data_IF_304261238400
#
_entry.id   IF_304261238400
#
_cell.length_a   1.000
_cell.length_b   1.000
_cell.length_c   1.000
_cell.angle_alpha   90.00
_cell.angle_beta   90.00
_cell.angle_gamma   90.00
#
_symmetry.space_group_name_H-M   'P 1'
#
loop_
_entity.id
_entity.type
_entity.pdbx_description
1 polymer ?
#
# COMPACT_ATOMS: atom_id res chain seq x y z
N UNK A 1 46.60 -16.32 -43.72
CA UNK A 1 46.06 -18.05 -44.42
C UNK A 1 45.31 -18.59 -43.05
N UNK A 2 44.28 -17.97 -42.74
CA UNK A 2 43.39 -18.62 -41.49
C UNK A 2 42.51 -20.28 -42.01
N UNK A 3 43.13 -21.07 -42.02
CA UNK A 3 42.13 -22.19 -42.08
C UNK A 3 40.95 -22.48 -41.47
N UNK A 4 39.54 -22.52 -41.74
CA UNK A 4 39.04 -22.53 -41.50
C UNK A 4 38.61 -24.10 -41.44
N UNK A 5 38.78 -24.48 -39.40
CA UNK A 5 38.46 -25.62 -39.40
C UNK A 5 37.04 -26.56 -39.04
N UNK A 6 37.36 -27.41 -40.01
CA UNK A 6 35.85 -28.09 -39.67
C UNK A 6 35.00 -28.63 -38.78
N UNK A 7 34.05 -28.32 -38.52
CA UNK A 7 33.58 -28.35 -37.48
C UNK A 7 32.83 -30.13 -37.47
N UNK A 8 33.55 -30.70 -36.48
CA UNK A 8 32.83 -32.20 -36.32
C UNK A 8 31.57 -32.79 -36.10
N UNK A 9 30.85 -33.21 -36.80
CA UNK A 9 29.84 -33.56 -37.58
C UNK A 9 28.99 -34.65 -36.58
N UNK A 10 28.22 -34.18 -35.18
CA UNK A 10 27.53 -34.27 -34.10
C UNK A 10 26.54 -35.56 -34.36
N UNK A 11 26.42 -36.83 -33.96
CA UNK A 11 25.74 -37.90 -33.84
C UNK A 11 24.19 -37.40 -33.84
N UNK A 12 23.62 -38.30 -34.50
CA UNK A 12 22.02 -37.76 -34.30
C UNK A 12 21.63 -38.10 -32.56
N UNK A 13 22.00 -38.90 -31.93
CA UNK A 13 22.03 -39.13 -30.36
C UNK A 13 22.49 -38.24 -29.97
N UNK A 14 23.69 -37.73 -29.97
CA UNK A 14 24.52 -36.47 -29.34
C UNK A 14 22.98 -34.84 -29.75
N UNK A 15 22.93 -34.63 -31.47
CA UNK A 15 21.95 -33.74 -31.44
C UNK A 15 20.94 -33.70 -30.79
N UNK A 16 20.28 -34.70 -30.83
CA UNK A 16 18.64 -35.18 -29.91
C UNK A 16 18.69 -34.57 -28.60
N UNK A 17 19.97 -35.16 -27.89
CA UNK A 17 20.11 -34.92 -26.34
C UNK A 17 20.64 -33.18 -26.14
N UNK A 18 21.00 -32.78 -26.61
CA UNK A 18 21.84 -31.43 -26.67
C UNK A 18 20.12 -30.48 -26.97
N UNK A 19 19.65 -30.81 -28.21
CA UNK A 19 17.96 -30.31 -27.93
C UNK A 19 17.37 -30.77 -26.87
N UNK A 20 16.66 -31.87 -26.29
CA UNK A 20 16.67 -31.67 -24.99
C UNK A 20 16.89 -30.96 -23.54
N UNK A 21 18.33 -31.13 -23.63
CA UNK A 21 18.91 -30.15 -22.48
C UNK A 21 18.54 -28.80 -22.67
N UNK A 22 18.76 -28.45 -24.19
CA UNK A 22 18.65 -26.67 -24.36
C UNK A 22 16.95 -26.52 -24.00
N UNK A 23 16.26 -27.30 -24.20
CA UNK A 23 14.58 -26.98 -24.34
C UNK A 23 14.46 -26.76 -22.52
N UNK A 24 14.83 -28.08 -21.61
CA UNK A 24 14.91 -28.00 -20.41
C UNK A 24 15.48 -26.98 -19.76
N UNK A 25 16.69 -26.51 -19.83
CA UNK A 25 17.32 -25.25 -19.27
C UNK A 25 16.87 -24.08 -19.82
N UNK A 26 15.92 -23.70 -21.01
CA UNK A 26 14.96 -22.45 -21.56
C UNK A 26 13.87 -22.43 -20.85
N UNK A 27 13.25 -23.48 -20.62
CA UNK A 27 11.91 -23.89 -19.97
C UNK A 27 12.41 -23.34 -18.26
N UNK A 28 13.28 -23.70 -17.90
CA UNK A 28 13.65 -23.08 -16.30
C UNK A 28 14.23 -21.93 -15.74
N UNK A 29 14.98 -21.63 -17.33
CA UNK A 29 15.26 -19.88 -17.55
C UNK A 29 13.82 -19.38 -17.12
N UNK A 30 13.10 -19.40 -18.33
CA UNK A 30 11.95 -18.64 -18.35
C UNK A 30 11.02 -19.04 -17.44
N UNK A 31 11.01 -19.78 -16.82
CA UNK A 31 9.59 -20.16 -14.98
C UNK A 31 10.59 -19.89 -14.11
N UNK A 32 11.57 -19.19 -14.34
CA UNK A 32 12.46 -18.62 -13.17
C UNK A 32 12.22 -17.22 -12.99
N UNK A 33 12.36 -16.52 -14.35
CA UNK A 33 12.49 -15.29 -14.89
C UNK A 33 10.74 -14.96 -14.40
N UNK A 34 9.84 -15.50 -15.32
CA UNK A 34 8.41 -15.28 -14.66
C UNK A 34 7.99 -15.04 -13.28
N UNK A 35 8.71 -16.50 -12.65
CA UNK A 35 8.18 -16.36 -11.35
C UNK A 35 8.71 -14.81 -10.42
N UNK A 36 10.04 -14.35 -10.77
CA UNK A 36 10.57 -13.21 -10.11
C UNK A 36 9.84 -11.85 -10.78
N UNK A 37 9.24 -12.12 -11.73
CA UNK A 37 8.44 -10.55 -12.18
C UNK A 37 7.29 -10.51 -11.87
N UNK A 38 6.70 -11.83 -11.09
CA UNK A 38 5.19 -11.68 -10.49
C UNK A 38 4.80 -10.54 -9.08
N UNK A 39 6.39 -10.26 -8.39
CA UNK A 39 6.12 -9.39 -7.83
C UNK A 39 5.80 -7.81 -8.61
N UNK A 40 6.09 -8.18 -9.88
CA UNK A 40 5.59 -6.55 -10.22
C UNK A 40 4.35 -6.28 -10.72
N UNK A 41 3.75 -7.33 -10.76
CA UNK A 41 2.20 -7.56 -10.97
C UNK A 41 0.98 -6.00 -10.43
N UNK A 42 1.28 -6.32 -8.90
CA UNK A 42 0.80 -5.10 -8.09
C UNK A 42 1.13 -3.76 -8.64
N UNK A 43 2.12 -3.54 -8.82
CA UNK A 43 2.73 -2.08 -9.55
C UNK A 43 2.06 -1.77 -10.70
N UNK A 44 2.20 -2.73 -12.00
CA UNK A 44 1.67 -2.78 -13.38
C UNK A 44 -0.65 -2.69 -12.94
N UNK A 45 -0.49 -3.03 -12.15
CA UNK A 45 -2.25 -2.74 -11.87
C UNK A 45 -2.48 -1.21 -11.17
N UNK A 46 -1.86 -0.59 -10.70
CA UNK A 46 -2.18 0.34 -10.57
C UNK A 46 -2.95 0.46 -9.30
N UNK A 47 -2.71 -0.46 -8.66
CA UNK A 47 -3.82 -1.46 -7.05
C UNK A 47 -3.20 -0.33 -5.96
N UNK A 48 -2.09 0.62 -6.25
CA UNK A 48 -1.89 1.17 -5.17
C UNK A 48 -2.50 2.47 -4.27
N UNK A 49 -4.04 3.15 -4.77
CA UNK A 49 -4.12 3.62 -4.01
C UNK A 49 -4.51 3.91 -2.96
N UNK A 50 -3.78 4.03 -2.10
CA UNK A 50 -3.79 4.09 -0.73
C UNK A 50 -4.32 4.89 -0.01
N UNK A 51 -5.21 4.89 0.83
CA UNK A 51 -5.21 6.00 2.33
C UNK A 51 -3.98 5.96 2.86
N UNK A 52 -3.51 7.93 2.92
CA UNK A 52 -2.26 7.41 3.94
C UNK A 52 -2.66 7.91 5.20
N UNK A 53 -1.85 8.31 5.70
CA UNK A 53 -2.05 8.48 7.17
C UNK A 53 -1.89 10.61 7.02
N UNK A 54 -2.43 11.02 8.16
CA UNK A 54 -2.50 12.63 7.97
C UNK A 54 -1.13 13.23 7.64
N UNK A 55 -0.50 14.08 6.82
CA UNK A 55 0.53 14.72 6.67
C UNK A 55 1.22 14.26 5.65
N UNK A 56 0.65 12.97 5.10
CA UNK A 56 1.56 12.07 4.64
C UNK A 56 2.20 13.01 3.06
N UNK A 57 3.44 13.30 2.75
CA UNK A 57 4.12 13.86 1.80
C UNK A 57 3.79 13.47 0.38
N UNK A 58 2.40 13.94 -0.33
CA UNK A 58 1.80 12.72 -1.22
C UNK A 58 0.82 13.68 -2.16
N UNK A 59 1.20 13.97 -3.36
CA UNK A 59 -0.19 14.27 -4.46
C UNK A 59 -0.77 13.03 -4.69
N UNK A 60 -2.30 13.67 -5.21
CA UNK A 60 -2.77 12.54 -5.47
C UNK A 60 -2.72 11.76 -6.62
N UNK A 61 -1.89 11.72 -7.93
CA UNK A 61 -1.37 11.60 -8.31
C UNK A 61 0.68 10.53 -8.13
N UNK A 62 0.95 11.45 -7.08
CA UNK A 62 2.37 10.64 -7.52
C UNK A 62 2.58 10.47 -5.18
N UNK A 63 3.55 9.40 -5.30
CA UNK A 63 3.57 9.18 -3.75
C UNK A 63 5.32 8.94 -4.08
N UNK A 64 5.81 8.96 -4.98
CA UNK A 64 7.32 9.29 -4.83
C UNK A 64 8.14 9.44 -3.59
N UNK A 65 8.02 10.59 -3.17
CA UNK A 65 8.29 11.99 -2.14
C UNK A 65 8.42 11.30 -1.16
N UNK A 66 7.14 10.50 -0.65
CA UNK A 66 6.79 10.37 0.41
C UNK A 66 7.37 8.39 0.53
N UNK A 67 7.08 7.77 -0.33
CA UNK A 67 8.46 6.61 -0.90
C UNK A 67 9.89 6.91 -0.20
N UNK A 68 10.45 8.14 -0.87
CA UNK A 68 11.54 8.25 -0.49
C UNK A 68 11.94 8.83 0.91
N UNK A 69 11.20 9.20 1.26
CA UNK A 69 11.14 10.09 3.11
C UNK A 69 10.62 8.43 4.18
N UNK A 70 9.86 7.78 3.84
CA UNK A 70 9.38 7.06 4.49
C UNK A 70 10.27 5.88 4.90
N UNK A 71 11.29 5.51 5.87
CA UNK A 71 11.87 4.83 6.38
C UNK A 71 11.13 3.36 7.00
N UNK A 72 9.84 3.48 6.88
CA UNK A 72 8.99 2.26 7.06
C UNK A 72 9.57 1.56 8.37
N UNK A 73 9.48 2.50 10.01
CA UNK A 73 10.04 2.09 11.35
C UNK A 73 8.84 1.93 11.93
N UNK A 74 7.45 1.93 11.53
CA UNK A 74 6.42 1.40 12.22
C UNK A 74 5.65 2.48 13.62
N UNK A 75 6.70 3.81 13.61
CA UNK A 75 6.55 4.55 15.24
C UNK A 75 4.70 4.89 14.48
N UNK A 76 4.15 5.47 13.78
CA UNK A 76 2.38 6.25 13.34
C UNK A 76 1.93 5.33 13.74
N UNK A 77 2.33 3.74 13.47
CA UNK A 77 1.33 2.76 13.73
C UNK A 77 1.30 2.38 15.22
N UNK A 78 2.03 2.63 15.97
CA UNK A 78 2.28 2.23 17.50
C UNK A 78 2.03 3.61 18.73
N UNK A 79 1.37 4.91 17.93
CA UNK A 79 1.23 5.82 18.68
C UNK A 79 -0.27 6.14 18.10
N UNK A 80 -0.61 5.35 17.56
CA UNK A 80 -2.00 5.65 16.95
C UNK A 80 -3.41 5.25 17.77
N UNK A 81 -4.03 5.79 18.62
CA UNK A 81 -5.07 5.44 19.43
C UNK A 81 -6.17 4.69 19.31
N UNK A 82 -6.27 4.82 18.19
CA UNK A 82 -7.85 4.13 17.38
C UNK A 82 -7.16 2.58 16.39
N UNK A 83 -5.83 2.69 16.47
CA UNK A 83 -5.84 1.71 15.73
C UNK A 83 -5.56 1.77 13.91
N UNK A 84 -5.77 2.95 13.03
CA UNK A 84 -6.30 3.39 12.18
C UNK A 84 -5.36 3.24 11.32
N UNK A 85 -3.65 3.10 11.51
CA UNK A 85 -3.31 3.09 10.55
C UNK A 85 -2.20 1.42 10.62
N UNK A 86 -2.35 1.11 9.26
CA UNK A 86 -1.52 -0.20 9.33
C UNK A 86 -0.21 -0.29 8.69
N UNK A 87 0.31 -1.23 8.33
CA UNK A 87 2.17 -1.68 7.33
C UNK A 87 1.36 -2.48 6.33
N UNK A 88 1.53 -2.20 5.51
CA UNK A 88 1.33 -2.71 4.24
C UNK A 88 2.11 -3.93 4.23
N UNK A 89 1.61 -5.53 4.04
CA UNK A 89 1.98 -6.51 3.78
C UNK A 89 3.34 -7.01 2.52
N UNK A 90 3.48 -8.06 2.87
CA UNK A 90 4.60 -8.54 1.89
C UNK A 90 4.02 -8.54 0.18
N UNK A 91 2.41 -9.30 0.18
CA UNK A 91 1.99 -8.84 -1.43
C UNK A 91 1.99 -7.54 -1.67
N UNK A 92 2.18 -6.27 -1.22
CA UNK A 92 2.19 -4.98 -1.88
C UNK A 92 3.68 -4.35 -2.53
N UNK A 93 3.84 -5.06 -2.83
CA UNK A 93 5.06 -4.96 -3.84
C UNK A 93 6.00 -4.16 -3.11
N UNK A 94 5.67 -1.96 -3.83
CA UNK A 94 6.79 -1.01 -3.51
C UNK A 94 6.26 -0.72 -2.14
N UNK A 95 4.82 -0.55 -1.47
CA UNK A 95 4.32 -0.43 -0.65
C UNK A 95 4.29 -1.39 0.52
N UNK A 96 5.19 -1.90 0.53
CA UNK A 96 5.51 -3.30 1.52
C UNK A 96 6.14 -2.22 2.84
N UNK A 97 5.69 -2.61 3.69
CA UNK A 97 5.85 -1.27 5.57
C UNK A 97 5.69 0.07 5.31
N UNK A 98 4.81 -0.26 4.40
CA UNK A 98 4.81 1.58 4.27
C UNK A 98 3.38 1.70 4.78
N UNK A 99 3.06 3.02 5.44
CA UNK A 99 2.00 2.81 6.41
C UNK A 99 0.84 3.09 5.04
N UNK A 100 -0.79 2.49 5.59
CA UNK A 100 -1.89 3.31 5.07
C UNK A 100 -2.78 3.21 6.03
N UNK A 101 -4.22 3.80 5.48
CA UNK A 101 -5.47 3.42 6.34
C UNK A 101 -6.53 2.94 5.35
N UNK A 102 -7.52 2.21 5.86
CA UNK A 102 -8.46 1.70 5.48
C UNK A 102 -9.61 1.69 6.38
N UNK A 103 -10.33 3.00 5.70
CA UNK A 103 -11.03 3.47 6.45
C UNK A 103 -12.56 2.91 6.43
N UNK A 104 -12.84 2.35 5.22
CA UNK A 104 -13.78 1.10 5.80
C UNK A 104 -14.32 0.12 6.82
N UNK A 105 -12.40 -0.25 7.18
CA UNK A 105 -13.07 -1.36 8.40
C UNK A 105 -12.10 -0.12 9.77
N UNK A 106 -11.30 0.55 9.45
CA UNK A 106 -11.23 1.64 10.66
C UNK A 106 -10.56 2.78 10.29
N UNK A 107 -11.67 3.95 10.61
CA UNK A 107 -11.30 4.95 10.04
C UNK A 107 -10.40 5.62 11.16
N UNK A 108 -9.34 7.10 10.50
CA UNK A 108 -8.82 7.85 11.38
C UNK A 108 -9.72 9.33 12.05
N UNK A 109 -10.71 8.84 13.59
CA UNK A 109 -11.28 9.96 13.79
C UNK A 109 -10.43 10.82 14.58
N UNK A 110 -9.09 11.05 14.12
CA UNK A 110 -8.42 11.80 14.51
C UNK A 110 -8.74 12.00 16.59
N UNK A 111 -8.85 10.57 17.27
CA UNK A 111 -9.03 10.40 18.24
C UNK A 111 -7.47 10.96 18.89
N UNK A 112 -6.61 11.19 18.58
CA UNK A 112 -5.13 11.65 19.19
C UNK A 112 -5.02 13.02 19.54
N UNK A 113 -4.67 13.78 21.07
CA UNK A 113 -4.31 14.99 21.00
C UNK A 113 -3.28 15.63 19.98
N UNK A 114 -3.76 16.06 18.50
CA UNK A 114 -2.52 17.20 18.14
C UNK A 114 -1.90 15.88 16.82
N UNK A 115 -2.54 14.86 16.10
CA UNK A 115 -1.81 14.17 15.00
C UNK A 115 -0.68 13.78 15.73
N UNK A 116 -0.54 13.29 16.88
CA UNK A 116 0.71 12.37 16.99
C UNK A 116 1.11 11.15 16.26
N UNK A 117 0.77 10.83 14.91
CA UNK A 117 0.95 10.23 13.78
C UNK A 117 2.48 10.82 13.48
N UNK A 118 2.08 12.12 12.80
CA UNK A 118 3.00 13.29 12.35
C UNK A 118 4.54 13.56 13.24
N UNK A 119 3.83 13.65 14.72
CA UNK A 119 4.96 13.94 15.45
C UNK A 119 5.69 13.18 15.55
N UNK A 120 5.10 11.83 15.58
CA UNK A 120 5.95 10.43 16.04
C UNK A 120 6.95 9.93 14.63
N UNK A 121 6.88 10.36 13.46
CA UNK A 121 7.61 10.29 11.88
C UNK A 121 9.21 11.37 12.39
N UNK A 122 9.92 10.56 12.42
CA UNK A 122 11.38 11.30 12.50
C UNK A 122 11.89 11.41 11.14
N UNK A 123 10.98 11.15 9.98
CA UNK A 123 11.84 11.61 8.67
C UNK A 123 11.30 12.37 8.21
N UNK A 124 10.17 13.11 8.50
CA UNK A 124 9.12 14.00 8.13
C UNK A 124 8.46 13.47 6.40
N UNK A 125 8.40 12.29 6.59
CA UNK A 125 7.79 11.84 5.94
C UNK A 125 6.07 12.10 5.93
N UNK A 126 5.74 12.45 6.98
CA UNK A 126 4.71 12.61 7.20
C UNK A 126 5.08 14.27 7.73
N UNK A 127 4.49 15.28 7.37
CA UNK A 127 4.65 17.09 7.47
C UNK A 127 4.39 17.25 8.76
N UNK A 128 5.61 17.84 9.38
CA UNK A 128 5.37 18.83 10.65
C UNK A 128 4.60 20.26 10.37
N UNK A 129 4.28 20.55 9.16
CA UNK A 129 3.60 21.42 8.75
C UNK A 129 2.22 21.60 9.53
N UNK A 130 1.63 20.53 9.76
CA UNK A 130 0.17 20.60 10.31
C UNK A 130 -0.25 21.02 11.82
N UNK A 131 -0.79 21.89 11.99
CA UNK A 131 -1.19 22.20 13.52
C UNK A 131 -1.97 21.57 14.08
N UNK A 132 -3.20 21.64 13.09
CA UNK A 132 -4.69 20.70 13.38
C UNK A 132 -5.07 19.89 12.68
N UNK A 133 -6.11 19.31 13.16
CA UNK A 133 -6.60 17.80 12.36
C UNK A 133 -7.22 18.43 11.00
N UNK A 134 -8.06 19.72 11.07
CA UNK A 134 -8.81 20.22 9.97
C UNK A 134 -7.83 20.62 9.04
N UNK A 135 -6.76 20.78 9.35
CA UNK A 135 -5.74 20.92 8.06
C UNK A 135 -5.06 20.23 7.71
N UNK A 136 -5.66 18.85 7.95
CA UNK A 136 -5.06 17.33 7.24
C UNK A 136 -6.04 17.33 6.14
N UNK A 137 -5.33 16.96 4.86
CA UNK A 137 -5.28 16.10 3.47
C UNK A 137 -4.98 15.05 3.15
N UNK A 138 -6.06 13.80 3.85
CA UNK A 138 -5.60 12.36 3.84
C UNK A 138 -5.82 12.22 2.30
N UNK A 139 -7.18 12.79 1.76
CA UNK A 139 -8.07 12.08 0.75
C UNK A 139 -9.56 12.72 0.60
N UNK A 140 -10.40 12.76 -0.29
CA UNK A 140 -11.25 13.09 -0.38
C UNK A 140 -12.58 11.70 -0.38
N UNK A 141 -13.88 11.94 0.53
CA UNK A 141 -14.50 11.13 0.59
C UNK A 141 -15.92 11.46 -0.11
N UNK A 142 -16.48 10.54 -1.14
CA UNK A 142 -17.54 10.20 -1.99
C UNK A 142 -18.62 9.30 -0.87
N UNK A 143 -19.86 10.19 -0.97
CA UNK A 143 -21.13 9.53 -1.19
C UNK A 143 -21.38 8.69 -1.95
N UNK A 144 -21.58 7.68 -1.45
CA UNK A 144 -21.39 6.19 -2.36
C UNK A 144 -23.27 7.05 -3.09
N UNK A 145 -24.08 6.92 -2.33
CA UNK A 145 -25.53 7.71 -2.94
C UNK A 145 -25.93 8.77 -1.83
N UNK A 146 -26.07 9.80 -2.78
CA UNK A 146 -26.14 11.19 -1.75
C UNK A 146 -27.62 11.20 -1.47
N UNK A 147 -28.82 10.13 -2.31
CA UNK A 147 -29.82 10.41 -2.44
C UNK A 147 -30.73 9.74 -0.92
N UNK A 148 -29.85 8.98 -0.53
CA UNK A 148 -30.23 8.38 0.73
C UNK A 148 -28.98 9.02 2.44
N UNK A 149 -28.86 9.72 1.86
CA UNK A 149 -27.81 10.06 2.99
C UNK A 149 -28.38 11.10 3.50
N UNK A 150 -29.03 10.64 4.57
CA UNK A 150 -30.07 11.56 6.46
C UNK A 150 -29.22 12.93 6.39
N UNK A 151 -27.72 12.92 6.22
CA UNK A 151 -26.93 14.37 6.78
C UNK A 151 -27.46 14.93 5.15
N UNK A 152 -27.19 15.02 4.00
CA UNK A 152 -27.34 15.20 2.88
C UNK A 152 -28.78 15.75 2.51
N UNK A 153 -29.67 14.79 3.68
CA UNK A 153 -31.15 15.50 3.33
C UNK A 153 -31.73 16.54 4.05
N UNK A 154 -30.49 17.09 5.53
CA UNK A 154 -30.97 17.74 6.24
C UNK A 154 -31.53 17.04 7.63
N UNK A 155 -31.37 15.70 7.55
CA UNK A 155 -32.16 14.68 8.37
C UNK A 155 -31.56 14.13 9.20
N UNK A 156 -31.50 14.53 11.11
CA UNK A 156 -30.74 13.51 11.83
C UNK A 156 -30.71 12.31 12.22
N UNK A 157 -30.13 11.88 12.81
CA UNK A 157 -30.27 10.36 12.87
C UNK A 157 -30.17 10.47 14.60
N UNK A 158 -31.13 9.18 15.07
CA UNK A 158 -30.76 9.20 16.40
C UNK A 158 -30.54 7.55 16.65
N UNK A 159 -29.97 6.91 17.79
CA UNK A 159 -29.75 5.71 17.53
C UNK A 159 -28.02 5.39 17.73
N UNK A 160 -28.00 4.00 17.54
CA UNK A 160 -26.42 3.57 17.56
C UNK A 160 -26.10 3.74 15.78
N UNK A 161 -25.02 5.00 15.65
CA UNK A 161 -24.29 4.98 14.33
C UNK A 161 -23.79 3.77 13.36
N UNK A 162 -22.81 3.11 14.43
CA UNK A 162 -22.72 1.68 13.85
C UNK A 162 -23.44 0.43 14.26
N UNK A 163 -23.91 -0.47 13.61
CA UNK A 163 -24.21 -1.66 14.13
C UNK A 163 -23.71 -2.83 15.04
N UNK A 164 -23.80 -3.45 15.74
CA UNK A 164 -22.96 -4.54 16.39
C UNK A 164 -22.09 -5.34 15.57
N UNK A 165 -22.41 -5.57 14.39
CA UNK A 165 -21.21 -5.95 13.32
C UNK A 165 -20.31 -5.09 13.36
N UNK A 166 -20.22 -3.69 13.29
CA UNK A 166 -18.59 -3.10 13.50
C UNK A 166 -17.72 -3.40 14.35
N UNK A 167 -16.71 -3.91 13.75
CA UNK A 167 -15.47 -4.23 14.56
C UNK A 167 -14.46 -3.02 14.77
N UNK A 168 -14.69 -1.47 14.34
CA UNK A 168 -13.53 -0.78 14.71
C UNK A 168 -13.71 -0.16 16.26
N UNK A 169 -12.68 0.50 16.24
CA UNK A 169 -12.38 1.08 17.62
C UNK A 169 -12.39 2.52 18.09
N UNK A 170 -13.30 2.90 18.45
CA UNK A 170 -13.96 4.21 18.14
C UNK A 170 -13.60 5.15 20.21
N UNK A 171 -12.73 6.09 20.11
CA UNK A 171 -12.67 6.65 20.99
C UNK A 171 -12.55 7.71 21.63
N UNK A 172 -14.02 8.24 21.11
CA UNK A 172 -14.95 9.45 21.18
C UNK A 172 -15.52 9.60 22.14
N UNK A 173 -16.05 8.59 22.27
CA UNK A 173 -16.86 8.29 24.43
C UNK A 173 -16.10 8.26 24.98
N UNK A 174 -14.74 8.03 25.01
CA UNK A 174 -14.33 8.05 26.30
C UNK A 174 -13.26 9.09 26.76
N UNK A 175 -12.99 9.79 25.30
CA UNK A 175 -11.72 11.09 25.31
C UNK A 175 -13.03 12.38 24.82
N UNK A 176 -13.27 13.22 26.13
CA UNK A 176 -14.20 14.44 25.68
C UNK A 176 -13.21 15.45 25.86
N UNK A 177 -13.55 16.49 24.61
CA UNK A 177 -12.56 17.03 23.84
C UNK A 177 -13.41 18.80 24.22
#
# INVERSE_FOLDING_TARGET
>A
MFTKKKKPVLSLKKRQNQRREFIRSSLLAVGFVSLSLTGLLPVVRGTSARLRPPGALKTTLDEQEFYAACIKCGQCVQVCPVNAIKLADLDEGVGIGVPYIDAREQACDFSCDGLQCVLACPTGALTHDLDYPADTRMGFARMDNPKTCLAAMGQGFKGQVRGPDFKGLLRYDEIDR
#
